data_IF_792345344134
#
_entry.id   IF_792345344134
#
_cell.length_a   1.000
_cell.length_b   1.000
_cell.length_c   1.000
_cell.angle_alpha   90.00
_cell.angle_beta   90.00
_cell.angle_gamma   90.00
#
_symmetry.space_group_name_H-M   'P 1'
#
loop_
_entity.id
_entity.type
_entity.pdbx_description
1 polymer ?
#
# COMPACT_ATOMS: atom_id res chain seq x y z
N UNK A 1 -14.40 4.19 -14.09
CA UNK A 1 -14.48 4.77 -12.85
C UNK A 1 -13.89 4.28 -12.48
N UNK A 2 -12.80 3.73 -11.23
CA UNK A 2 -12.61 2.85 -10.33
C UNK A 2 -13.51 3.76 -8.62
N UNK A 3 -12.69 2.50 -7.85
CA UNK A 3 -13.44 2.82 -6.31
C UNK A 3 -11.70 2.62 -5.66
N UNK A 4 -11.15 3.50 -5.18
CA UNK A 4 -9.42 3.39 -4.85
C UNK A 4 -9.33 3.77 -3.11
N UNK A 5 -9.10 2.86 -2.14
CA UNK A 5 -8.90 2.52 -1.34
C UNK A 5 -6.92 3.11 -0.91
N UNK A 6 -6.85 4.22 -0.35
CA UNK A 6 -5.35 4.81 -0.37
C UNK A 6 -5.15 4.69 1.50
N UNK A 7 -4.10 3.17 1.07
CA UNK A 7 -3.25 3.35 2.89
C UNK A 7 -2.25 3.87 3.26
N UNK A 8 -1.91 5.13 4.53
CA UNK A 8 -0.73 5.88 4.42
C UNK A 8 0.21 4.42 5.33
N UNK A 9 1.59 5.13 5.41
CA UNK A 9 2.66 4.82 6.34
C UNK A 9 2.57 4.79 7.92
N UNK A 10 3.95 4.79 8.35
CA UNK A 10 4.12 5.39 9.85
C UNK A 10 4.21 6.74 9.55
N UNK A 11 3.92 7.47 11.02
CA UNK A 11 3.76 9.45 10.88
C UNK A 11 3.31 10.20 9.59
N UNK A 12 2.92 9.76 9.15
CA UNK A 12 1.80 10.14 7.81
C UNK A 12 0.88 10.79 8.12
N UNK A 13 0.40 12.12 7.90
CA UNK A 13 -0.30 12.59 8.54
C UNK A 13 -1.20 13.64 7.25
N UNK A 14 -0.97 13.20 6.63
CA UNK A 14 -1.48 13.65 5.18
C UNK A 14 -1.31 15.02 4.43
N UNK A 15 -0.10 15.40 5.12
CA UNK A 15 0.62 16.51 4.88
C UNK A 15 0.63 17.35 3.31
N UNK A 16 0.27 18.48 3.02
CA UNK A 16 0.88 18.99 1.75
C UNK A 16 1.93 18.39 1.42
N UNK A 17 1.61 18.46 -0.42
CA UNK A 17 3.06 17.56 -0.86
C UNK A 17 3.31 16.34 -0.84
N UNK A 18 2.50 15.53 -0.17
CA UNK A 18 2.78 13.84 0.02
C UNK A 18 2.32 13.43 -1.30
N UNK A 19 2.39 12.56 -1.64
CA UNK A 19 2.04 12.28 -3.12
C UNK A 19 0.43 11.25 -2.66
N UNK A 20 0.59 10.78 -1.79
CA UNK A 20 -0.68 9.98 -1.57
C UNK A 20 -2.09 11.28 -1.32
N UNK A 21 -1.46 11.79 -0.61
CA UNK A 21 -2.67 13.46 -0.87
C UNK A 21 -3.06 14.33 -2.63
N UNK A 22 -1.37 13.82 -2.97
CA UNK A 22 -1.90 14.07 -4.31
C UNK A 22 -2.72 13.54 -5.45
N UNK A 23 -2.66 12.25 -4.99
CA UNK A 23 -3.02 10.92 -5.71
C UNK A 23 -4.59 11.09 -5.37
N UNK A 24 -4.87 11.17 -3.90
CA UNK A 24 -6.78 11.07 -3.96
C UNK A 24 -7.09 12.37 -4.78
N UNK A 25 -6.54 13.38 -4.51
CA UNK A 25 -7.09 14.70 -4.99
C UNK A 25 -6.98 14.59 -6.51
N UNK A 26 -6.47 14.24 -7.71
CA UNK A 26 -6.10 13.80 -8.68
C UNK A 26 -7.13 12.71 -9.02
N UNK A 27 -7.00 11.74 -8.17
CA UNK A 27 -8.18 10.74 -8.66
C UNK A 27 -9.71 11.28 -8.60
N UNK A 28 -10.26 11.58 -7.75
CA UNK A 28 -11.47 12.29 -6.92
C UNK A 28 -11.60 13.72 -8.32
N UNK A 29 -10.99 14.48 -8.76
CA UNK A 29 -11.07 15.29 -10.15
C UNK A 29 -11.24 14.66 -11.45
N UNK A 30 -10.81 13.56 -11.63
CA UNK A 30 -11.29 12.00 -12.25
C UNK A 30 -12.25 11.73 -12.22
N UNK A 31 -12.85 12.02 -11.31
CA UNK A 31 -14.28 11.20 -10.89
C UNK A 31 -14.06 9.46 -10.43
N UNK A 32 -13.08 9.47 -9.38
CA UNK A 32 -12.84 8.28 -9.29
C UNK A 32 -13.65 8.40 -7.30
N UNK A 33 -14.14 7.46 -7.16
CA UNK A 33 -14.72 7.01 -5.52
C UNK A 33 -13.21 6.39 -5.36
N UNK A 34 -12.49 7.68 -4.34
CA UNK A 34 -11.56 8.20 -3.37
C UNK A 34 -11.78 7.94 -1.73
N UNK A 35 -11.55 6.36 -1.12
CA UNK A 35 -10.73 6.53 0.79
C UNK A 35 -9.42 7.22 0.63
N UNK A 36 -9.13 7.83 1.60
CA UNK A 36 -7.68 8.09 2.16
C UNK A 36 -8.05 8.71 3.39
N UNK A 37 -8.10 7.49 4.14
CA UNK A 37 -8.38 7.34 5.79
C UNK A 37 -6.86 8.24 6.09
N UNK A 38 -7.16 8.62 7.61
CA UNK A 38 -6.30 9.15 8.52
C UNK A 38 -5.91 7.86 9.91
N UNK A 39 -5.23 7.15 9.54
CA UNK A 39 -5.01 6.22 10.78
C UNK A 39 -4.48 7.01 11.96
N UNK A 40 -5.16 6.34 12.80
CA UNK A 40 -4.99 6.86 14.09
C UNK A 40 -3.31 6.57 14.86
N UNK A 41 -3.36 7.69 15.65
CA UNK A 41 -1.73 7.15 16.96
C UNK A 41 -0.80 6.71 15.40
N UNK A 42 -0.32 7.75 14.35
CA UNK A 42 0.63 7.44 13.50
C UNK A 42 1.99 7.25 14.07
N UNK A 43 2.06 8.12 14.85
CA UNK A 43 4.31 7.66 15.49
C UNK A 43 3.94 7.05 16.51
N UNK A 44 2.88 5.82 16.74
CA UNK A 44 2.56 4.53 18.23
C UNK A 44 1.54 3.97 17.43
N UNK A 45 1.89 3.62 16.50
CA UNK A 45 0.66 2.59 15.94
C UNK A 45 0.73 1.28 16.88
N UNK A 46 -1.17 1.05 16.97
CA UNK A 46 -1.27 -0.84 17.08
C UNK A 46 -1.86 -1.15 16.57
N UNK A 47 -1.70 -2.34 16.05
CA UNK A 47 -2.06 -3.54 14.68
C UNK A 47 -3.80 -3.43 15.13
N UNK A 48 -4.36 -3.39 16.24
CA UNK A 48 -5.88 -3.47 16.33
C UNK A 48 -6.23 -1.85 16.42
N UNK A 49 -6.13 -1.00 16.26
CA UNK A 49 -6.96 0.06 15.69
C UNK A 49 -6.63 0.40 14.38
N UNK A 50 -5.45 0.19 14.05
CA UNK A 50 -4.90 0.54 12.47
C UNK A 50 -6.35 -0.55 11.59
N UNK A 51 -5.90 -1.43 12.42
CA UNK A 51 -7.22 -3.20 11.55
C UNK A 51 -8.47 -2.35 11.27
N UNK A 52 -8.73 -1.96 12.71
CA UNK A 52 -10.26 -1.90 12.94
C UNK A 52 -10.65 -0.46 11.97
N UNK A 53 -9.97 0.55 11.95
CA UNK A 53 -9.90 1.54 10.72
C UNK A 53 -9.99 0.88 9.11
N UNK A 54 -8.75 0.42 9.07
CA UNK A 54 -8.61 -0.72 7.97
C UNK A 54 -10.40 -0.97 7.50
N UNK A 55 -10.60 -1.93 8.24
CA UNK A 55 -11.76 -3.08 7.73
C UNK A 55 -13.28 -1.82 7.42
N UNK A 56 -13.24 -1.38 8.45
CA UNK A 56 -14.17 -0.22 8.24
C UNK A 56 -14.30 0.51 6.75
N UNK A 57 -12.95 0.97 6.59
CA UNK A 57 -13.25 1.66 4.92
C UNK A 57 -12.68 0.57 3.98
N UNK A 58 -12.71 -0.46 4.26
CA UNK A 58 -12.86 -1.67 3.33
C UNK A 58 -14.37 -1.88 2.31
N UNK A 59 -14.81 -1.95 4.04
CA UNK A 59 -16.41 -2.22 3.77
C UNK A 59 -17.10 -1.15 2.89
N UNK A 60 -16.93 -0.03 3.31
CA UNK A 60 -17.59 1.04 3.16
C UNK A 60 -17.32 1.37 1.36
N UNK A 61 -16.24 1.17 1.28
CA UNK A 61 -15.43 0.74 0.11
C UNK A 61 -16.28 0.05 -1.10
N UNK A 62 -16.57 -1.54 -0.63
CA UNK A 62 -16.88 -2.85 -1.15
C UNK A 62 -18.64 -2.53 -1.14
N UNK A 63 -18.98 -1.64 -0.43
CA UNK A 63 -20.65 -1.14 -0.46
C UNK A 63 -20.80 -0.38 -1.42
N UNK A 64 -19.86 0.46 -1.65
CA UNK A 64 -20.07 2.21 -2.13
C UNK A 64 -20.21 1.74 -3.73
N UNK A 65 -21.09 0.83 -4.51
CA UNK A 65 -21.42 1.12 -6.07
C UNK A 65 -20.68 0.09 -6.59
N UNK A 66 -20.49 0.11 -8.09
CA UNK A 66 -20.02 -0.19 -9.44
C UNK A 66 -18.76 0.47 -9.38
N UNK A 67 -17.38 -0.80 -10.35
CA UNK A 67 -16.41 -0.01 -10.60
C UNK A 67 -15.47 -0.90 -10.40
N UNK A 68 -14.14 -0.87 -11.09
CA UNK A 68 -13.31 -1.92 -10.53
C UNK A 68 -13.20 -1.31 -8.90
N UNK A 69 -12.67 -2.43 -8.06
CA UNK A 69 -11.85 -1.98 -6.94
C UNK A 69 -10.28 -1.48 -6.86
N UNK A 70 -9.40 -0.89 -6.26
CA UNK A 70 -7.77 -1.20 -6.50
C UNK A 70 -7.70 -0.36 -4.78
N UNK A 71 -6.75 -0.82 -4.07
CA UNK A 71 -6.31 -0.63 -2.84
C UNK A 71 -4.42 -0.30 -3.48
N UNK A 72 -3.90 1.19 -3.23
CA UNK A 72 -2.63 1.40 -2.83
C UNK A 72 -2.29 1.62 -1.48
N UNK A 73 -1.25 0.73 -1.32
CA UNK A 73 -0.97 0.89 0.03
C UNK A 73 0.85 1.25 -0.13
N UNK A 74 1.33 1.91 1.25
CA UNK A 74 2.34 2.44 1.52
C UNK A 74 3.36 2.05 2.34
N UNK A 75 4.34 1.27 2.76
CA UNK A 75 5.24 1.07 3.86
C UNK A 75 4.32 0.65 4.91
N UNK A 76 4.26 0.53 6.43
CA UNK A 76 3.28 0.05 7.34
C UNK A 76 1.91 0.13 6.97
N UNK A 77 1.60 0.81 5.91
CA UNK A 77 -0.14 0.18 5.31
C UNK A 77 -0.04 -1.06 4.51
N UNK A 78 1.16 -1.17 4.23
CA UNK A 78 1.15 -2.40 3.29
C UNK A 78 1.30 -3.85 4.17
N UNK A 79 2.01 -3.15 5.53
CA UNK A 79 1.66 -4.65 6.82
C UNK A 79 0.56 -4.64 7.29
N UNK A 80 -0.39 -3.35 6.95
CA UNK A 80 -1.52 -3.50 8.02
C UNK A 80 -2.43 -4.42 6.78
N UNK A 81 -2.60 -4.03 5.49
CA UNK A 81 -3.48 -5.20 4.96
C UNK A 81 -2.42 -6.32 4.62
N UNK A 82 -1.55 -6.73 4.68
CA UNK A 82 -1.22 -7.98 4.95
C UNK A 82 -1.54 -8.78 6.51
N UNK A 83 -1.47 -8.13 7.23
CA UNK A 83 -1.80 -8.91 8.11
C UNK A 83 -3.52 -8.36 8.24
N UNK A 84 -3.95 -8.38 7.96
CA UNK A 84 -5.59 -8.37 7.24
C UNK A 84 -6.29 -9.28 6.66
N UNK A 85 -5.01 -9.63 5.51
CA UNK A 85 -5.05 -10.71 4.64
C UNK A 85 -5.05 -12.24 5.09
N UNK A 86 -3.92 -12.25 5.97
CA UNK A 86 -3.61 -13.24 6.55
C UNK A 86 -4.69 -14.08 7.98
N UNK A 87 -5.02 -12.39 8.67
CA UNK A 87 -5.56 -13.00 9.27
C UNK A 87 -7.61 -13.57 8.62
N UNK A 88 -7.55 -13.12 7.17
CA UNK A 88 -8.90 -13.94 6.37
C UNK A 88 -9.82 -12.73 6.93
N UNK A 89 -9.31 -11.14 7.18
CA UNK A 89 -10.23 -10.40 7.48
C UNK A 89 -10.86 -9.30 6.26
N UNK A 90 -10.60 -9.83 4.97
CA UNK A 90 -10.49 -9.34 3.81
C UNK A 90 -11.70 -9.73 2.87
N UNK A 91 -12.80 -9.97 3.14
CA UNK A 91 -13.97 -11.47 2.70
C UNK A 91 -14.32 -11.20 1.33
N UNK A 92 -14.20 -9.59 0.69
CA UNK A 92 -14.20 -9.48 -0.83
C UNK A 92 -13.11 -8.91 -1.33
N UNK A 93 -12.53 -9.09 -2.47
CA UNK A 93 -11.23 -9.42 -2.82
C UNK A 93 -11.22 -8.47 -3.83
N UNK A 94 -9.88 -7.60 -3.70
CA UNK A 94 -10.20 -5.98 -4.78
C UNK A 94 -9.75 -6.94 -6.05
N UNK A 95 -9.73 -6.00 -7.30
CA UNK A 95 -9.61 -6.45 -8.39
C UNK A 95 -8.00 -6.07 -8.45
N UNK A 96 -7.09 -4.36 -8.37
CA UNK A 96 -5.88 -4.63 -7.84
C UNK A 96 -5.67 -3.91 -6.66
N UNK A 97 -4.07 -4.56 -6.09
CA UNK A 97 -3.51 -4.48 -5.22
C UNK A 97 -2.05 -3.78 -5.52
N UNK A 98 -1.64 -2.34 -5.02
CA UNK A 98 -0.21 -1.85 -5.54
C UNK A 98 0.18 -1.87 -3.81
N UNK A 99 1.31 -2.62 -3.57
CA UNK A 99 2.03 -2.12 -2.42
C UNK A 99 3.94 -1.44 -2.67
N UNK A 100 3.56 -0.54 -2.14
CA UNK A 100 4.89 0.36 -2.15
C UNK A 100 5.68 0.12 -1.13
N UNK A 101 6.88 -0.04 -1.01
CA UNK A 101 7.64 -0.10 0.28
C UNK A 101 7.50 -0.34 1.25
N UNK A 102 7.04 -1.75 1.25
CA UNK A 102 6.62 -2.28 2.36
C UNK A 102 7.87 -2.69 2.97
N UNK A 103 7.47 -2.09 4.72
CA UNK A 103 8.40 -1.62 5.47
C UNK A 103 9.25 -3.44 5.70
N UNK A 104 10.16 -3.54 6.29
CA UNK A 104 11.21 -4.44 6.15
C UNK A 104 10.85 -5.50 7.58
N UNK A 105 10.64 -6.69 7.41
CA UNK A 105 9.77 -7.05 9.00
C UNK A 105 10.65 -7.60 9.72
N UNK A 106 12.61 -7.37 9.39
CA UNK A 106 13.10 -7.44 10.64
C UNK A 106 13.20 -5.78 11.49
N UNK A 107 13.02 -5.26 10.27
CA UNK A 107 13.28 -3.50 10.89
C UNK A 107 12.04 -3.44 11.97
N UNK A 108 11.01 -4.13 11.63
CA UNK A 108 9.72 -3.74 12.59
C UNK A 108 9.33 -4.83 13.51
N UNK A 109 10.41 -5.78 13.23
CA UNK A 109 10.41 -6.95 14.40
C UNK A 109 11.14 -6.22 15.97
N UNK A 110 11.38 -4.94 15.65
CA UNK A 110 12.45 -4.17 16.92
C UNK A 110 11.17 -2.92 17.75
N UNK A 111 9.79 -3.40 16.60
CA UNK A 111 8.52 -2.35 17.06
C UNK A 111 7.88 -2.82 18.38
N UNK A 112 7.54 -2.54 19.40
CA UNK A 112 6.75 -3.42 20.16
C UNK A 112 5.64 -2.99 20.10
N UNK A 113 4.67 -4.48 19.27
CA UNK A 113 3.33 -4.81 19.09
C UNK A 113 3.05 -4.88 17.38
N UNK A 114 4.21 -4.78 16.77
CA UNK A 114 4.39 -4.93 15.20
C UNK A 114 5.30 -6.27 15.21
N UNK A 115 4.29 -7.08 14.61
CA UNK A 115 4.72 -8.63 14.26
C UNK A 115 4.31 -8.50 12.94
N UNK A 116 5.49 -8.62 11.94
CA UNK A 116 5.87 -8.67 10.61
C UNK A 116 6.45 -9.39 9.60
N UNK A 117 6.60 -10.49 10.39
CA UNK A 117 7.00 -11.74 9.86
C UNK A 117 5.81 -12.18 8.56
N UNK A 118 5.85 -11.21 7.81
CA UNK A 118 4.46 -11.60 6.55
C UNK A 118 5.63 -11.59 5.36
N UNK A 119 6.71 -12.10 5.32
CA UNK A 119 7.26 -12.74 3.54
C UNK A 119 7.39 -13.94 3.63
N UNK A 120 6.36 -14.83 4.02
CA UNK A 120 5.91 -16.05 4.20
C UNK A 120 5.02 -16.50 2.70
N UNK A 121 5.44 -18.05 2.17
CA UNK A 121 4.28 -18.65 1.50
C UNK A 121 2.65 -18.16 1.77
N UNK A 122 1.88 -18.31 2.94
CA UNK A 122 1.01 -18.35 3.46
C UNK A 122 0.35 -16.86 3.07
N UNK A 123 1.22 -16.05 3.71
CA UNK A 123 0.78 -14.30 3.27
C UNK A 123 0.72 -14.38 1.70
N UNK A 124 1.26 -15.41 0.69
CA UNK A 124 1.43 -15.17 -0.90
C UNK A 124 -0.38 -15.74 -1.21
N UNK A 125 -0.81 -16.76 -0.25
CA UNK A 125 -1.92 -17.34 -0.43
C UNK A 125 -2.91 -16.18 -0.36
N UNK A 126 -2.66 -16.03 1.10
CA UNK A 126 -3.78 -14.79 1.51
C UNK A 126 -4.03 -14.10 0.86
N UNK A 127 -2.71 -13.25 -0.16
CA UNK A 127 -2.96 -11.56 -0.86
C UNK A 127 -3.53 -12.30 -2.33
N UNK A 128 -3.49 -13.50 -2.13
CA UNK A 128 -3.86 -14.16 -3.99
C UNK A 128 -5.38 -13.88 -3.39
N UNK A 129 -5.93 -14.34 -2.44
CA UNK A 129 -7.39 -14.28 -1.90
C UNK A 129 -8.28 -13.07 -1.93
N UNK A 130 -7.24 -12.15 -1.47
CA UNK A 130 -7.46 -10.61 -1.07
C UNK A 130 -7.24 -9.27 -2.50
N UNK A 131 -6.93 -10.00 -3.06
CA UNK A 131 -6.55 -9.13 -4.74
C UNK A 131 -6.36 -10.44 -5.64
N UNK A 132 -7.10 -9.76 -7.22
CA UNK A 132 -6.95 -10.48 -7.99
C UNK A 132 -5.51 -10.41 -8.97
N UNK A 133 -5.32 -9.07 -8.76
CA UNK A 133 -3.68 -8.48 -9.41
C UNK A 133 -2.81 -7.80 -8.04
N UNK A 134 -1.87 -7.58 -8.21
CA UNK A 134 -0.55 -7.89 -7.30
C UNK A 134 0.24 -7.10 -7.78
N UNK A 135 0.86 -5.67 -7.69
CA UNK A 135 2.31 -5.17 -7.75
C UNK A 135 2.59 -4.56 -6.60
N UNK A 136 4.36 -5.18 -7.07
CA UNK A 136 4.96 -4.50 -5.51
C UNK A 136 5.69 -3.44 -6.32
N UNK A 137 6.18 -2.17 -5.80
CA UNK A 137 6.84 -0.96 -6.34
C UNK A 137 7.77 -0.74 -4.85
N UNK A 138 9.49 -1.10 -5.01
CA UNK A 138 10.02 -0.58 -4.34
C UNK A 138 11.08 0.62 -5.03
N UNK A 139 12.31 0.83 -4.31
CA UNK A 139 13.47 1.99 -4.39
C UNK A 139 14.86 1.11 -4.23
N UNK A 140 15.89 1.29 -5.20
CA UNK A 140 17.13 0.70 -4.60
C UNK A 140 18.07 1.41 -3.52
N UNK A 141 17.22 2.94 -3.09
CA UNK A 141 17.68 3.99 -2.04
C UNK A 141 16.61 3.90 -0.62
N UNK A 142 15.74 2.70 -0.32
CA UNK A 142 15.13 2.68 0.70
C UNK A 142 16.14 2.08 1.83
N UNK A 143 15.65 3.17 2.69
CA UNK A 143 16.53 2.80 4.28
C UNK A 143 15.27 1.70 4.86
N UNK A 144 14.45 1.93 5.08
CA UNK A 144 12.79 1.20 5.61
C UNK A 144 13.12 -0.44 4.75
N UNK A 145 13.66 -0.52 3.65
CA UNK A 145 14.10 -1.75 2.89
C UNK A 145 15.60 -2.35 2.46
N UNK A 146 16.59 -2.21 3.65
CA UNK A 146 17.68 -2.06 2.86
C UNK A 146 18.13 -3.57 2.18
N UNK A 147 17.19 -4.53 1.83
CA UNK A 147 18.23 -6.07 0.98
C UNK A 147 17.09 -5.75 0.02
N UNK A 148 16.64 -4.53 0.13
CA UNK A 148 15.40 -4.78 -1.41
C UNK A 148 14.02 -5.33 -1.42
N UNK A 149 13.21 -3.96 -2.46
CA UNK A 149 12.35 -5.10 -2.23
C UNK A 149 11.52 -6.64 -3.24
N UNK A 150 13.14 -6.91 -3.87
CA UNK A 150 13.21 -8.34 -4.62
C UNK A 150 13.38 -9.33 -3.95
N UNK A 151 14.74 -9.15 -2.97
CA UNK A 151 14.72 -10.06 -1.91
C UNK A 151 13.81 -10.54 -0.59
N UNK A 152 13.43 -8.78 -0.18
CA UNK A 152 12.35 -9.23 1.14
C UNK A 152 11.00 -10.00 0.58
N UNK A 153 10.52 -8.88 -0.10
CA UNK A 153 9.55 -9.39 -0.49
C UNK A 153 8.77 -10.10 -1.85
N UNK A 154 9.18 -9.82 -3.09
CA UNK A 154 8.93 -9.90 -4.23
C UNK A 154 9.26 -12.02 -4.60
N UNK A 155 9.79 -12.35 -4.26
CA UNK A 155 10.78 -13.93 -4.19
C UNK A 155 9.95 -14.41 -3.17
N UNK A 156 10.29 -14.02 -1.81
CA UNK A 156 9.35 -15.04 -0.99
C UNK A 156 8.22 -14.97 -0.98
N UNK A 157 7.23 -13.94 -1.95
CA UNK A 157 5.70 -13.66 -2.10
C UNK A 157 5.46 -14.66 -3.43
N UNK A 158 6.39 -14.69 -4.55
CA UNK A 158 6.29 -14.82 -5.75
C UNK A 158 5.38 -13.95 -6.76
N UNK A 159 5.35 -12.89 -6.18
CA UNK A 159 5.10 -11.56 -6.70
C UNK A 159 5.41 -10.94 -7.90
N UNK A 160 4.94 -9.96 -8.79
CA UNK A 160 5.56 -9.26 -9.70
C UNK A 160 6.07 -7.87 -8.71
N UNK A 161 7.37 -7.36 -9.36
CA UNK A 161 7.54 -5.80 -9.14
C UNK A 161 8.38 -5.21 -9.35
N UNK A 162 8.29 -3.68 -9.64
CA UNK A 162 8.64 -2.76 -9.74
C UNK A 162 9.68 -1.97 -9.42
N UNK A 163 11.17 -2.02 -9.83
CA UNK A 163 12.31 -1.21 -9.28
C UNK A 163 12.09 0.73 -9.39
N UNK A 164 11.71 1.64 -8.89
CA UNK A 164 12.17 2.89 -8.99
C UNK A 164 13.18 3.31 -8.26
N UNK A 165 14.50 3.61 -9.68
CA UNK A 165 15.88 3.87 -8.37
C UNK A 165 15.70 5.13 -8.25
N UNK A 166 16.40 5.72 -7.22
CA UNK A 166 16.55 7.03 -6.51
C UNK A 166 15.31 6.96 -5.46
N UNK A 167 14.13 6.60 -5.66
CA UNK A 167 12.83 7.42 -4.59
C UNK A 167 12.98 6.69 -3.40
N UNK A 168 13.73 6.48 -3.01
CA UNK A 168 14.11 6.41 -1.26
C UNK A 168 12.81 5.55 -0.76
N UNK A 169 12.47 6.27 0.30
CA UNK A 169 10.91 5.22 1.02
C UNK A 169 9.59 6.30 0.44
N UNK A 170 10.16 6.58 -1.14
CA UNK A 170 8.44 7.64 -1.06
C UNK A 170 8.03 7.90 -0.57
N UNK A 171 8.39 9.06 0.34
CA UNK A 171 8.50 9.98 0.98
C UNK A 171 8.83 11.68 1.18
N UNK A 172 8.37 12.45 1.53
CA UNK A 172 8.78 13.68 1.10
C UNK A 172 10.17 14.23 2.15
N UNK A 173 10.60 13.23 2.82
CA UNK A 173 12.28 12.98 3.56
C UNK A 173 12.95 12.80 2.44
N UNK A 174 12.68 11.86 1.10
CA UNK A 174 13.35 11.46 -0.16
C UNK A 174 13.17 12.47 -1.44
N UNK A 175 12.74 14.08 -1.04
CA UNK A 175 11.84 14.24 -2.48
C UNK A 175 10.75 13.75 -2.85
N UNK A 176 10.07 12.63 -2.32
CA UNK A 176 9.15 12.10 -3.35
C UNK A 176 8.01 12.61 -3.32
N UNK A 177 7.32 13.69 -3.87
CA UNK A 177 6.22 14.43 -4.04
C UNK A 177 5.03 13.95 -4.77
N UNK A 178 5.62 13.83 -6.16
CA UNK A 178 4.82 13.28 -7.22
C UNK A 178 4.67 12.46 -8.09
N UNK A 179 3.87 12.00 -8.22
CA UNK A 179 3.68 10.52 -9.02
C UNK A 179 2.83 10.10 -9.78
N UNK A 180 2.95 10.80 -11.12
CA UNK A 180 2.27 10.47 -12.20
C UNK A 180 1.90 9.14 -12.91
N UNK A 181 2.91 8.31 -12.86
CA UNK A 181 2.73 6.77 -12.99
C UNK A 181 1.85 6.22 -12.05
N UNK A 182 1.43 6.01 -10.92
CA UNK A 182 0.47 5.78 -10.06
C UNK A 182 -0.65 6.21 -10.65
N UNK A 183 -0.98 7.56 -10.80
CA UNK A 183 -2.14 7.95 -11.28
C UNK A 183 -2.95 7.13 -12.67
N UNK A 184 -1.64 7.16 -13.92
CA UNK A 184 -1.63 6.55 -14.63
C UNK A 184 -1.86 5.23 -15.14
N UNK A 185 -1.71 4.17 -14.24
CA UNK A 185 -1.67 3.02 -13.72
C UNK A 185 -2.88 2.77 -13.01
N UNK A 186 -3.88 3.70 -12.47
CA UNK A 186 -5.10 2.95 -11.87
C UNK A 186 -6.32 3.64 -13.08
N UNK A 187 -5.43 4.12 -14.06
CA UNK A 187 -6.66 4.40 -14.97
C UNK A 187 -6.64 3.02 -16.30
N UNK A 188 -5.02 2.99 -16.10
CA UNK A 188 -4.48 1.78 -17.42
C UNK A 188 -3.71 1.10 -16.19
N UNK A 189 -4.10 -0.25 -16.21
CA UNK A 189 -3.30 -0.97 -15.73
C UNK A 189 -1.74 -1.49 -16.50
N UNK A 190 -1.86 -1.40 -17.81
CA UNK A 190 -0.39 -1.62 -18.77
C UNK A 190 0.78 -0.16 -18.58
N UNK A 191 -0.15 0.94 -18.02
CA UNK A 191 0.84 2.45 -17.81
C UNK A 191 1.74 1.97 -17.20
N UNK A 192 3.41 2.45 -17.55
CA UNK A 192 4.60 2.73 -16.50
C UNK A 192 4.33 3.50 -15.09
N UNK A 193 4.23 2.65 -14.54
CA UNK A 193 4.62 3.11 -12.88
C UNK A 193 5.37 3.86 -12.59
N UNK A 194 6.34 3.59 -13.33
CA UNK A 194 8.16 4.33 -12.90
C UNK A 194 7.87 6.31 -13.05
N UNK A 195 7.09 6.49 -14.32
CA UNK A 195 7.09 7.93 -14.30
C UNK A 195 6.91 8.94 -13.26
N UNK A 196 7.55 10.04 -12.96
CA UNK A 196 8.02 10.47 -11.71
C UNK A 196 6.31 11.79 -12.32
#
# INVERSE_FOLDING_TARGET
>A
MARVLILHGWNNRRQEGNWHRRLASALRHQGHQVIYPQFPNTDNPTVEQWQELLLAEIELLQESGEGETIAVSHSLGCVNFMHAAVEGKITKSFDRLLMVAPADPALLAQIKGLNADLAKAQTAQALKKAAHSITLVGSDEDPWLPNGIEETYAKPLGLPWVLMKGAGHFNLASGFSQWQGVIDWINDPAADITVR
#
